data_IF_587796295750
#
_entry.id   IF_587796295750
#
_cell.length_a   1.000
_cell.length_b   1.000
_cell.length_c   1.000
_cell.angle_alpha   90.00
_cell.angle_beta   90.00
_cell.angle_gamma   90.00
#
_symmetry.space_group_name_H-M   'P 1'
#
loop_
_entity.id
_entity.type
_entity.pdbx_description
1 polymer ?
#
# COMPACT_ATOMS: atom_id res chain seq x y z
N UNK A 1 9.18 18.36 2.86
CA UNK A 1 7.50 19.02 2.42
C UNK A 1 6.49 17.97 2.88
N UNK A 2 5.70 18.25 3.12
CA UNK A 2 4.47 17.45 3.43
C UNK A 2 2.91 17.88 2.85
N UNK A 3 2.22 17.52 2.87
CA UNK A 3 1.01 17.30 2.52
C UNK A 3 0.12 17.62 3.64
N UNK A 4 0.44 16.95 4.42
CA UNK A 4 -1.09 16.90 5.92
C UNK A 4 -0.20 16.53 7.15
N UNK A 5 1.25 16.79 7.18
CA UNK A 5 1.80 16.70 8.81
C UNK A 5 1.10 17.40 9.73
N UNK A 6 1.20 17.00 11.07
CA UNK A 6 1.33 18.13 12.41
C UNK A 6 2.30 19.03 12.52
N UNK A 7 2.19 19.87 11.69
CA UNK A 7 3.08 20.90 11.61
C UNK A 7 4.06 20.96 13.44
N UNK A 8 2.92 21.01 14.34
CA UNK A 8 3.37 21.41 15.58
C UNK A 8 4.49 20.30 15.73
N UNK A 9 3.88 19.24 15.81
CA UNK A 9 5.18 17.82 16.08
C UNK A 9 6.18 17.72 15.47
N UNK A 10 6.08 18.32 13.74
CA UNK A 10 7.80 18.51 13.57
C UNK A 10 8.60 19.29 13.83
N UNK A 11 7.51 20.95 13.91
CA UNK A 11 8.53 22.05 14.29
C UNK A 11 8.78 21.51 15.72
N UNK A 12 7.86 21.01 16.75
CA UNK A 12 8.89 20.44 18.26
C UNK A 12 9.46 19.79 18.62
N UNK A 13 9.91 18.66 17.33
CA UNK A 13 10.74 17.44 17.01
C UNK A 13 12.28 18.61 16.64
N UNK A 14 11.90 19.29 15.31
CA UNK A 14 13.38 20.15 15.12
C UNK A 14 13.45 21.10 15.97
N UNK A 15 13.71 21.33 17.05
CA UNK A 15 13.85 22.21 17.94
C UNK A 15 13.64 23.84 17.86
N UNK A 16 11.78 23.22 17.78
CA UNK A 16 11.12 24.61 17.11
C UNK A 16 11.66 25.29 15.48
N UNK A 17 12.03 24.84 14.95
CA UNK A 17 12.04 24.87 13.38
C UNK A 17 11.68 25.57 12.80
N UNK A 18 11.15 26.76 12.23
CA UNK A 18 10.14 27.50 11.43
C UNK A 18 9.95 26.98 10.41
N UNK A 19 8.06 27.36 10.24
CA UNK A 19 7.28 26.80 9.45
C UNK A 19 6.90 27.62 8.61
N UNK A 20 7.08 26.95 6.88
CA UNK A 20 6.56 27.62 5.52
C UNK A 20 4.86 26.96 4.65
N UNK A 21 3.73 28.09 4.90
CA UNK A 21 3.04 27.09 4.87
C UNK A 21 2.58 27.50 3.55
N UNK A 22 2.59 26.92 2.39
CA UNK A 22 2.16 26.95 1.04
C UNK A 22 0.98 26.90 0.75
N UNK A 23 -0.62 27.56 0.40
CA UNK A 23 -1.60 27.32 0.66
C UNK A 23 -1.90 26.42 -0.45
N UNK A 24 -2.67 25.70 -0.57
CA UNK A 24 -2.80 24.66 -1.63
C UNK A 24 -4.30 25.55 -2.31
N UNK A 25 -3.80 25.65 -3.55
CA UNK A 25 -5.54 26.53 -4.30
C UNK A 25 -6.21 25.04 -5.27
N UNK A 26 -7.16 24.84 -3.87
CA UNK A 26 -8.16 23.55 -4.23
C UNK A 26 -9.80 24.62 -4.19
N UNK A 27 -9.96 23.90 -5.74
CA UNK A 27 -11.61 24.30 -5.83
C UNK A 27 -12.87 23.80 -4.63
N UNK A 28 -13.74 24.39 -4.44
CA UNK A 28 -14.54 23.79 -3.59
C UNK A 28 -15.49 22.40 -4.25
N UNK A 29 -15.36 21.64 -2.89
CA UNK A 29 -16.04 20.40 -2.88
C UNK A 29 -16.45 20.16 -2.38
N UNK A 30 -17.78 19.69 -3.01
CA UNK A 30 -19.09 19.30 -1.93
C UNK A 30 -18.99 17.51 -1.36
N UNK A 31 -18.87 17.85 -0.26
CA UNK A 31 -19.13 16.12 0.53
C UNK A 31 -20.42 15.70 1.04
N UNK A 32 -21.01 14.02 0.32
CA UNK A 32 -21.68 13.50 0.86
C UNK A 32 -21.17 12.53 1.48
N UNK A 33 -22.17 11.95 2.02
CA UNK A 33 -22.15 10.72 3.22
C UNK A 33 -22.97 9.82 2.99
N UNK A 34 -22.67 8.55 3.27
CA UNK A 34 -23.76 7.65 3.52
C UNK A 34 -24.67 7.75 4.32
N UNK A 35 -25.80 7.43 4.33
CA UNK A 35 -26.89 7.02 5.38
C UNK A 35 -26.83 6.49 6.79
N UNK A 36 -26.59 4.70 6.07
CA UNK A 36 -26.11 3.81 7.33
C UNK A 36 -24.79 3.07 6.58
N UNK A 37 -24.03 2.25 7.44
CA UNK A 37 -23.74 1.01 6.87
C UNK A 37 -24.15 -0.17 7.41
N UNK A 38 -24.78 -1.17 6.52
CA UNK A 38 -25.37 -2.03 7.02
C UNK A 38 -24.10 -3.36 7.20
N UNK A 39 -23.96 -3.14 8.32
CA UNK A 39 -22.89 -4.13 8.91
C UNK A 39 -23.05 -5.13 8.87
N UNK A 40 -23.37 -6.02 8.48
CA UNK A 40 -23.90 -7.35 7.25
C UNK A 40 -23.74 -8.29 6.18
N UNK A 41 -23.34 -6.97 5.51
CA UNK A 41 -23.37 -6.83 4.28
C UNK A 41 -22.67 -5.75 3.46
N UNK A 42 -21.35 -5.03 4.20
CA UNK A 42 -21.00 -4.19 3.68
C UNK A 42 -19.58 -4.66 2.36
N UNK A 43 -20.58 -5.06 1.33
CA UNK A 43 -19.59 -5.38 0.06
C UNK A 43 -19.35 -4.28 -0.52
N UNK A 44 -18.21 -3.12 0.11
CA UNK A 44 -17.80 -1.55 -0.63
C UNK A 44 -17.51 -1.22 -1.54
N UNK A 45 -16.96 -2.72 -2.29
CA UNK A 45 -16.77 -2.35 -3.55
C UNK A 45 -17.97 -2.58 -5.04
N UNK A 46 -18.74 -3.34 -3.81
CA UNK A 46 -20.59 -3.67 -5.06
C UNK A 46 -21.05 -2.05 -4.65
N UNK A 47 -20.75 -1.43 -3.34
CA UNK A 47 -21.33 -0.38 -2.93
C UNK A 47 -20.88 0.73 -3.94
N UNK A 48 -19.64 0.63 -4.09
CA UNK A 48 -19.01 1.61 -5.16
C UNK A 48 -18.92 1.54 -6.25
N UNK A 49 -19.37 0.63 -7.03
CA UNK A 49 -20.21 0.35 -8.64
C UNK A 49 -21.26 0.62 -8.61
N UNK A 50 -22.29 0.90 -7.56
CA UNK A 50 -23.53 1.46 -7.45
C UNK A 50 -23.73 2.73 -7.83
N UNK A 51 -22.87 3.37 -6.39
CA UNK A 51 -23.25 4.80 -6.47
C UNK A 51 -22.10 5.31 -7.42
N UNK A 52 -21.37 5.01 -8.16
CA UNK A 52 -20.54 5.04 -9.62
C UNK A 52 -21.35 4.85 -10.62
N UNK A 53 -22.44 3.88 -10.82
CA UNK A 53 -23.44 3.92 -11.70
C UNK A 53 -24.84 4.94 -11.54
N UNK A 54 -25.35 5.20 -10.38
CA UNK A 54 -25.47 6.75 -10.36
C UNK A 54 -24.87 7.89 -10.91
N UNK A 55 -23.89 8.12 -10.18
CA UNK A 55 -23.47 9.23 -10.36
C UNK A 55 -23.31 9.38 -12.26
N UNK A 56 -23.12 8.30 -13.02
CA UNK A 56 -22.76 7.97 -13.96
C UNK A 56 -24.18 8.86 -14.95
N UNK A 57 -25.27 8.50 -14.25
CA UNK A 57 -26.63 9.18 -14.83
C UNK A 57 -26.99 10.18 -14.66
N UNK A 58 -26.32 10.63 -13.66
CA UNK A 58 -27.28 11.76 -12.82
C UNK A 58 -25.91 13.38 -12.99
N UNK A 59 -24.98 12.93 -12.90
CA UNK A 59 -23.79 13.73 -13.12
C UNK A 59 -23.46 14.04 -15.03
N UNK A 60 -22.71 15.60 -14.96
CA UNK A 60 -22.01 15.76 -16.35
C UNK A 60 -21.11 14.67 -17.07
N UNK A 61 -20.73 14.15 -18.17
CA UNK A 61 -20.47 13.15 -19.18
C UNK A 61 -18.72 13.58 -18.76
N UNK A 62 -18.56 14.38 -19.04
CA UNK A 62 -17.11 14.94 -19.03
C UNK A 62 -16.43 15.26 -17.48
N UNK A 63 -17.30 14.83 -16.72
CA UNK A 63 -16.81 14.58 -15.15
C UNK A 63 -16.46 13.23 -14.88
N UNK A 64 -15.00 13.27 -14.96
CA UNK A 64 -14.51 12.09 -14.37
C UNK A 64 -14.46 11.59 -13.38
N UNK A 65 -14.28 10.20 -12.70
CA UNK A 65 -14.57 9.82 -11.28
C UNK A 65 -13.47 8.69 -11.06
N UNK A 66 -12.79 9.06 -9.80
CA UNK A 66 -11.92 8.32 -9.41
C UNK A 66 -12.57 7.57 -8.29
N UNK A 67 -12.01 6.35 -8.10
CA UNK A 67 -12.57 5.32 -6.87
C UNK A 67 -11.39 4.59 -6.29
N UNK A 68 -11.45 4.73 -4.95
CA UNK A 68 -10.33 4.45 -4.16
C UNK A 68 -11.50 3.20 -3.71
N UNK A 69 -10.13 1.72 -3.90
CA UNK A 69 -10.69 0.39 -3.67
C UNK A 69 -8.88 -0.21 -2.61
N UNK A 70 -9.15 -1.35 -2.17
CA UNK A 70 -7.40 -1.45 -1.78
C UNK A 70 -6.54 -2.32 -2.34
N UNK A 71 -7.18 -2.94 -3.13
CA UNK A 71 -5.96 -3.89 -3.96
C UNK A 71 -6.44 -4.46 -5.60
N UNK A 72 -6.09 -4.91 -6.01
CA UNK A 72 -5.68 -5.88 -7.35
C UNK A 72 -7.12 -6.44 -8.31
N UNK A 73 -7.74 -7.43 -7.05
CA UNK A 73 -8.67 -7.97 -7.09
C UNK A 73 -9.87 -7.08 -7.26
N UNK A 74 -9.81 -6.62 -6.10
CA UNK A 74 -11.34 -5.78 -6.20
C UNK A 74 -11.07 -4.68 -7.25
N UNK A 75 -10.36 -4.03 -7.22
CA UNK A 75 -10.18 -3.26 -8.99
C UNK A 75 -10.40 -3.88 -10.14
N UNK A 76 -9.98 -4.64 -10.62
CA UNK A 76 -10.03 -5.59 -11.66
C UNK A 76 -11.67 -5.69 -11.51
N UNK A 77 -12.20 -6.54 -10.93
CA UNK A 77 -13.36 -6.95 -10.65
C UNK A 77 -14.51 -5.69 -10.74
N UNK A 78 -14.30 -4.00 -9.89
CA UNK A 78 -15.16 -3.26 -10.19
C UNK A 78 -14.77 -2.79 -11.57
N UNK A 79 -13.85 -2.68 -12.32
CA UNK A 79 -13.69 -2.38 -13.36
C UNK A 79 -14.83 -2.93 -14.65
N UNK A 80 -14.69 -4.57 -14.65
CA UNK A 80 -15.64 -5.22 -15.11
C UNK A 80 -16.83 -4.98 -14.97
N UNK A 81 -17.35 -5.06 -13.53
CA UNK A 81 -19.06 -4.82 -13.17
C UNK A 81 -18.90 -3.56 -14.05
N UNK A 82 -18.36 -2.19 -14.02
CA UNK A 82 -18.61 -0.81 -13.97
C UNK A 82 -18.97 -1.03 -15.43
N UNK A 83 -18.13 -1.42 -16.50
CA UNK A 83 -18.29 -1.83 -17.81
C UNK A 83 -19.20 -2.68 -18.21
N UNK A 84 -19.43 -3.70 -17.80
CA UNK A 84 -20.78 -4.26 -17.90
C UNK A 84 -21.99 -3.96 -17.16
N UNK A 85 -21.86 -2.81 -16.54
CA UNK A 85 -23.16 -2.30 -16.40
C UNK A 85 -23.38 -0.92 -17.33
N UNK A 86 -22.19 -0.13 -17.56
CA UNK A 86 -22.05 0.86 -18.12
C UNK A 86 -23.31 0.59 -20.12
N UNK A 87 -23.38 -1.05 -20.42
CA UNK A 87 -23.77 -1.51 -21.47
C UNK A 87 -25.49 -1.00 -21.53
N UNK A 88 -25.73 -0.97 -20.04
CA UNK A 88 -26.70 -1.01 -20.00
C UNK A 88 -28.27 0.26 -20.16
N UNK A 89 -26.52 1.51 -19.95
CA UNK A 89 -27.35 3.05 -19.54
C UNK A 89 -26.88 3.92 -20.81
N UNK A 90 -26.79 3.46 -21.90
CA UNK A 90 -26.60 4.43 -23.01
C UNK A 90 -25.75 5.39 -23.35
N UNK A 91 -25.04 5.69 -22.28
CA UNK A 91 -23.73 6.38 -21.61
C UNK A 91 -22.62 5.44 -22.01
N UNK A 92 -21.46 5.93 -22.88
CA UNK A 92 -20.29 5.33 -22.58
C UNK A 92 -19.16 5.45 -21.66
N UNK A 93 -18.88 4.91 -21.06
CA UNK A 93 -17.87 4.75 -19.79
C UNK A 93 -16.46 3.47 -20.40
N UNK A 94 -16.00 4.42 -19.64
CA UNK A 94 -13.94 3.52 -19.74
C UNK A 94 -13.37 3.61 -18.40
N UNK A 95 -13.61 2.38 -17.92
CA UNK A 95 -12.72 1.47 -16.30
C UNK A 95 -11.46 1.83 -16.78
N UNK A 96 -10.75 2.31 -15.73
CA UNK A 96 -9.28 2.19 -15.83
C UNK A 96 -8.33 1.50 -14.20
N UNK A 97 -8.09 0.52 -14.44
CA UNK A 97 -7.33 0.30 -13.13
C UNK A 97 -6.14 1.14 -12.89
N UNK A 98 -5.65 1.47 -11.80
CA UNK A 98 -4.38 1.54 -10.93
C UNK A 98 -4.21 1.50 -10.07
N UNK A 99 -3.10 0.49 -9.63
CA UNK A 99 -2.40 -0.69 -8.46
C UNK A 99 -0.97 -0.73 -8.80
N UNK A 100 -0.25 -0.57 -7.76
CA UNK A 100 1.08 -0.92 -7.97
C UNK A 100 1.66 -1.90 -8.72
N UNK A 101 1.06 -2.98 -9.14
CA UNK A 101 1.46 -4.39 -9.84
C UNK A 101 1.52 -4.16 -11.14
N UNK A 102 0.78 -2.98 -11.78
CA UNK A 102 0.50 -2.19 -12.76
C UNK A 102 1.84 -2.40 -13.92
N UNK A 103 2.20 -2.62 -14.68
CA UNK A 103 3.27 -1.93 -15.81
C UNK A 103 3.50 -0.59 -16.25
N UNK A 104 4.47 0.26 -16.00
CA UNK A 104 4.38 1.82 -15.93
C UNK A 104 3.83 2.20 -16.67
N UNK A 105 3.77 1.53 -18.27
CA UNK A 105 2.86 1.70 -19.38
C UNK A 105 1.23 1.88 -19.20
N UNK A 106 0.87 1.17 -18.40
CA UNK A 106 -0.38 0.78 -17.80
C UNK A 106 -0.92 1.29 -17.13
N UNK A 107 -0.08 1.81 -16.29
CA UNK A 107 -0.38 3.13 -15.00
C UNK A 107 -0.39 4.41 -15.98
N UNK A 108 0.03 4.62 -17.14
CA UNK A 108 0.36 5.45 -17.67
C UNK A 108 -0.68 6.67 -18.20
N UNK A 109 -1.64 5.43 -18.55
CA UNK A 109 -2.82 5.26 -19.39
C UNK A 109 -4.28 6.23 -18.56
N UNK A 110 -3.54 6.21 -17.39
CA UNK A 110 -5.11 7.05 -16.60
C UNK A 110 -4.81 8.78 -16.75
N UNK A 111 -3.93 9.08 -16.96
CA UNK A 111 -3.43 10.32 -17.47
C UNK A 111 -3.25 11.22 -18.89
N UNK A 112 -3.79 10.09 -19.90
CA UNK A 112 -3.84 10.16 -21.12
C UNK A 112 -5.59 10.51 -21.15
N UNK A 113 -5.64 11.39 -22.13
CA UNK A 113 -7.33 12.15 -22.14
C UNK A 113 -7.69 10.66 -23.26
N UNK A 114 -8.73 10.09 -23.11
CA UNK A 114 -9.47 8.90 -23.40
C UNK A 114 -9.23 8.72 -25.20
N UNK A 115 -9.89 9.99 -25.34
CA UNK A 115 -9.51 10.39 -27.24
C UNK A 115 -11.21 10.00 -27.87
N UNK A 116 -11.86 9.44 -26.71
CA UNK A 116 -13.47 9.23 -27.23
C UNK A 116 -14.64 10.00 -26.77
N UNK A 117 -15.22 10.66 -27.76
CA UNK A 117 -16.10 11.96 -27.34
C UNK A 117 -17.15 11.34 -26.52
N UNK A 118 -17.97 12.06 -25.57
CA UNK A 118 -18.88 11.82 -25.15
C UNK A 118 -18.96 10.22 -23.96
N UNK A 119 -17.64 9.92 -23.61
CA UNK A 119 -17.50 9.00 -23.26
C UNK A 119 -16.46 9.40 -21.26
N UNK A 120 -16.63 9.18 -20.65
CA UNK A 120 -16.71 9.10 -19.02
C UNK A 120 -15.39 8.53 -18.70
N UNK A 121 -14.33 9.15 -18.33
CA UNK A 121 -13.09 8.24 -17.94
C UNK A 121 -13.19 7.85 -16.06
N UNK A 122 -13.19 6.59 -15.84
CA UNK A 122 -13.27 6.17 -14.55
C UNK A 122 -12.18 5.47 -14.32
N UNK A 123 -11.74 5.55 -13.31
CA UNK A 123 -10.37 5.21 -12.40
C UNK A 123 -10.47 4.51 -11.27
N UNK A 124 -10.35 3.59 -11.35
CA UNK A 124 -10.23 2.42 -10.07
C UNK A 124 -9.05 2.28 -9.03
N UNK A 125 -8.52 3.34 -8.34
CA UNK A 125 -7.25 3.12 -7.75
C UNK A 125 -7.03 2.55 -6.41
N UNK A 126 -5.76 2.35 -5.90
CA UNK A 126 -5.82 1.61 -4.14
C UNK A 126 -4.90 3.23 -3.96
N UNK A 127 -3.86 3.17 -2.87
CA UNK A 127 -3.73 4.76 -2.32
C UNK A 127 -2.91 5.77 -3.24
N UNK A 128 -2.37 4.93 -4.24
CA UNK A 128 -1.49 5.29 -5.49
C UNK A 128 -1.92 6.85 -5.82
N UNK A 129 -3.52 6.82 -6.23
CA UNK A 129 -3.56 8.26 -6.01
C UNK A 129 -4.51 9.15 -4.82
N UNK A 130 -4.04 8.50 -3.58
CA UNK A 130 -4.12 9.43 -2.80
C UNK A 130 -2.92 11.05 -2.69
N UNK A 131 -1.81 10.25 -3.16
CA UNK A 131 -0.72 11.18 -2.99
C UNK A 131 -0.12 11.51 -4.27
N UNK A 132 0.79 12.63 -4.47
CA UNK A 132 1.89 12.65 -5.17
C UNK A 132 1.36 12.61 -6.93
N UNK A 133 0.25 12.63 -7.56
CA UNK A 133 -0.38 12.83 -8.76
C UNK A 133 -1.33 13.52 -8.91
N UNK A 134 -1.65 14.15 -9.93
CA UNK A 134 -2.77 14.51 -10.11
C UNK A 134 -3.44 13.99 -11.50
N UNK A 135 -4.28 13.41 -11.88
CA UNK A 135 -4.85 12.78 -13.10
C UNK A 135 -6.10 14.28 -13.34
N UNK A 136 -6.00 14.81 -14.36
CA UNK A 136 -6.57 15.16 -15.35
C UNK A 136 -8.21 15.03 -15.61
N UNK A 137 -8.86 15.62 -15.63
CA UNK A 137 -10.32 16.07 -15.51
C UNK A 137 -11.46 15.05 -14.51
N UNK A 138 -10.36 14.46 -13.28
CA UNK A 138 -11.49 13.92 -12.52
C UNK A 138 -12.24 15.38 -11.54
N UNK A 139 -13.58 14.81 -11.69
CA UNK A 139 -14.83 16.27 -10.79
C UNK A 139 -15.08 15.50 -10.01
N UNK A 140 -15.05 13.78 -9.74
CA UNK A 140 -15.79 13.54 -8.72
C UNK A 140 -15.01 12.31 -8.16
N UNK A 141 -15.04 12.39 -7.18
CA UNK A 141 -14.44 11.22 -5.89
C UNK A 141 -15.07 10.07 -5.08
N UNK A 142 -15.14 9.14 -5.27
CA UNK A 142 -15.97 7.18 -4.43
C UNK A 142 -14.99 7.51 -3.41
N UNK A 143 -15.41 7.76 -2.43
CA UNK A 143 -14.15 7.22 -1.06
C UNK A 143 -14.81 5.98 -0.81
N UNK A 144 -14.14 4.82 -0.20
CA UNK A 144 -14.93 3.67 0.66
C UNK A 144 -14.69 4.02 1.66
N UNK A 145 -13.49 4.39 2.34
CA UNK A 145 -13.00 4.47 3.16
C UNK A 145 -12.03 3.43 3.82
N UNK A 146 -11.73 2.59 3.25
CA UNK A 146 -10.68 1.44 3.06
C UNK A 146 -9.51 1.71 2.51
N UNK A 147 -8.60 0.85 3.62
CA UNK A 147 -7.44 1.05 2.81
C UNK A 147 -6.40 -0.58 3.17
N UNK A 148 -5.68 -1.00 2.25
CA UNK A 148 -4.90 -2.62 2.54
C UNK A 148 -3.75 -1.97 3.34
N UNK A 149 -2.99 -1.74 4.20
CA UNK A 149 -1.96 -1.72 5.34
C UNK A 149 -1.18 -3.05 5.87
N UNK A 150 0.21 -3.06 5.10
CA UNK A 150 0.75 -4.20 6.30
C UNK A 150 1.07 -3.29 7.55
N UNK A 151 1.25 -4.68 8.37
CA UNK A 151 1.12 -5.06 10.03
C UNK A 151 1.65 -6.01 10.42
N UNK A 152 2.74 -5.54 11.12
CA UNK A 152 4.19 -6.69 11.61
C UNK A 152 2.58 -7.05 13.19
N UNK A 153 2.71 -8.17 13.11
CA UNK A 153 2.04 -8.95 15.04
C UNK A 153 3.60 -9.32 15.39
N UNK A 154 3.93 -8.48 16.61
CA UNK A 154 5.61 -8.63 17.13
C UNK A 154 5.21 -10.41 18.13
N UNK A 155 4.23 -10.69 18.84
CA UNK A 155 3.87 -12.07 19.12
C UNK A 155 4.29 -13.41 18.06
N UNK A 156 3.61 -12.92 17.12
CA UNK A 156 3.52 -13.34 16.30
C UNK A 156 4.91 -13.51 15.08
N UNK A 157 5.19 -12.87 15.59
CA UNK A 157 7.00 -12.38 14.44
C UNK A 157 6.09 -12.80 12.59
N UNK A 158 5.13 -11.91 12.48
CA UNK A 158 4.34 -12.35 10.94
C UNK A 158 4.28 -11.54 10.55
N UNK A 159 4.58 -10.84 9.20
CA UNK A 159 3.75 -9.24 8.69
C UNK A 159 2.02 -9.98 7.94
N UNK A 160 1.41 -9.30 8.14
CA UNK A 160 -0.05 -9.62 7.55
C UNK A 160 -0.48 -8.71 7.04
N UNK A 161 -1.11 -8.68 5.45
CA UNK A 161 -1.44 -7.71 4.99
C UNK A 161 -3.27 -7.59 5.66
N UNK A 162 -3.56 -6.59 5.72
CA UNK A 162 -4.98 -6.24 6.23
C UNK A 162 -5.81 -5.22 5.77
N UNK A 163 -6.94 -4.95 5.48
CA UNK A 163 -8.45 -4.19 5.02
C UNK A 163 -8.53 -3.59 6.81
N UNK A 164 -8.14 -2.31 6.37
CA UNK A 164 -8.49 -1.72 7.89
C UNK A 164 -9.33 -0.30 7.77
N UNK A 165 -9.98 0.68 8.12
CA UNK A 165 -10.05 2.24 7.96
C UNK A 165 -9.11 2.91 7.73
N UNK A 166 -9.28 4.06 6.78
CA UNK A 166 -8.43 4.90 6.27
C UNK A 166 -8.40 6.00 7.32
N UNK A 167 -7.43 6.85 7.64
CA UNK A 167 -7.45 7.82 8.30
C UNK A 167 -8.13 9.52 8.06
N UNK A 168 -8.59 10.30 8.90
CA UNK A 168 -9.35 11.25 8.43
C UNK A 168 -8.35 12.03 7.67
N UNK A 169 -7.58 11.97 8.07
CA UNK A 169 -6.19 12.81 6.61
C UNK A 169 -6.61 12.50 5.41
N UNK A 170 -6.05 10.83 5.83
CA UNK A 170 -6.26 10.30 3.98
C UNK A 170 -7.62 10.68 3.56
N UNK A 171 -8.48 10.83 3.49
CA UNK A 171 -9.74 10.94 3.33
C UNK A 171 -10.21 12.03 3.11
N UNK A 172 -9.38 13.40 3.56
CA UNK A 172 -9.71 14.44 3.28
C UNK A 172 -8.47 14.68 2.33
N UNK A 173 -7.10 13.99 2.03
CA UNK A 173 -6.85 13.80 0.94
C UNK A 173 -7.27 13.20 -0.62
N UNK A 174 -8.24 12.63 -0.08
CA UNK A 174 -8.86 11.83 -1.23
C UNK A 174 -9.80 12.57 -1.82
N UNK A 175 -10.45 13.28 -1.08
CA UNK A 175 -11.62 14.21 -1.47
C UNK A 175 -11.07 15.06 -2.22
N UNK A 176 -10.40 15.76 -1.60
CA UNK A 176 -9.26 16.83 -2.31
C UNK A 176 -9.15 16.72 -3.99
N UNK A 177 -8.79 15.37 -4.42
CA UNK A 177 -8.31 14.48 -5.44
C UNK A 177 -9.52 15.34 -6.76
N UNK A 178 -10.80 15.54 -5.93
CA UNK A 178 -12.19 16.31 -6.85
C UNK A 178 -12.04 18.11 -7.15
N UNK A 179 -11.23 18.63 -6.41
CA UNK A 179 -11.20 19.58 -6.28
C UNK A 179 -9.76 20.47 -6.88
N UNK A 180 -9.23 19.60 -7.76
CA UNK A 180 -7.91 20.20 -8.49
C UNK A 180 -7.91 21.25 -9.46
N UNK A 181 -8.68 20.45 -10.53
CA UNK A 181 -9.03 21.77 -11.52
C UNK A 181 -10.06 22.79 -11.61
N UNK A 182 -11.42 22.19 -11.52
CA UNK A 182 -12.14 23.22 -10.80
C UNK A 182 -13.37 22.45 -9.93
N UNK A 183 -14.90 22.87 -9.19
CA UNK A 183 -15.36 22.56 -8.07
C UNK A 183 -16.29 21.11 -8.22
N UNK A 184 -15.59 20.27 -7.15
CA UNK A 184 -16.11 18.76 -7.34
C UNK A 184 -16.93 18.65 -6.07
N UNK A 185 -17.02 17.05 -6.15
CA UNK A 185 -18.22 15.99 -5.62
C UNK A 185 -16.98 14.71 -4.67
N UNK A 186 -17.49 14.69 -3.75
CA UNK A 186 -16.73 13.15 -3.29
C UNK A 186 -17.90 12.71 -2.37
N UNK A 187 -18.18 11.17 -2.90
CA UNK A 187 -19.27 10.99 -1.85
C UNK A 187 -18.51 9.35 -1.24
N UNK A 188 -19.02 9.77 -0.38
CA UNK A 188 -17.92 8.74 1.39
C UNK A 188 -18.99 7.64 1.52
N UNK A 189 -18.46 6.36 1.29
CA UNK A 189 -19.29 5.22 1.50
C UNK A 189 -19.97 4.90 2.75
N UNK A 190 -19.41 5.89 4.09
CA UNK A 190 -19.55 5.51 5.25
C UNK A 190 -20.58 6.74 5.91
N UNK A 191 -20.98 6.92 6.95
CA UNK A 191 -21.79 7.70 7.08
C UNK A 191 -20.28 9.38 8.05
N UNK A 192 -21.38 9.88 8.05
CA UNK A 192 -20.09 11.32 8.95
C UNK A 192 -19.80 10.67 10.56
N UNK A 193 -20.69 10.14 11.13
CA UNK A 193 -20.48 9.71 12.31
C UNK A 193 -19.15 8.65 12.45
N UNK A 194 -19.02 8.14 11.17
CA UNK A 194 -18.10 6.79 11.31
C UNK A 194 -16.77 7.98 10.80
N UNK A 195 -16.74 8.86 10.06
CA UNK A 195 -15.40 9.62 9.17
C UNK A 195 -15.30 10.35 10.44
N UNK A 196 -15.68 10.89 11.57
CA UNK A 196 -15.51 11.52 12.78
C UNK A 196 -15.30 10.63 13.55
N UNK A 197 -15.38 9.34 13.84
CA UNK A 197 -14.35 8.09 14.98
C UNK A 197 -13.30 7.92 14.05
N UNK A 198 -13.14 7.93 12.80
CA UNK A 198 -11.43 7.73 12.49
C UNK A 198 -10.20 8.36 13.51
N UNK A 199 -9.64 7.83 13.03
CA UNK A 199 -7.74 8.15 13.11
C UNK A 199 -7.66 9.64 12.76
N UNK A 200 -7.09 10.43 13.23
CA UNK A 200 -6.59 11.95 12.45
C UNK A 200 -5.84 11.20 11.80
N UNK A 201 -4.72 10.73 11.83
CA UNK A 201 -3.84 10.25 11.26
C UNK A 201 -3.35 8.72 10.76
N UNK A 202 -2.92 8.30 10.13
CA UNK A 202 -2.59 7.02 9.65
C UNK A 202 -1.36 6.68 10.27
N UNK A 203 -1.40 5.50 11.09
CA UNK A 203 -0.56 4.74 11.83
C UNK A 203 0.75 4.58 11.79
N UNK A 204 2.04 5.36 12.17
CA UNK A 204 3.56 5.73 11.06
C UNK A 204 3.92 4.09 11.40
N UNK A 205 4.22 3.70 10.11
CA UNK A 205 5.25 2.47 9.28
C UNK A 205 6.12 1.93 10.42
N UNK A 206 7.09 2.95 11.16
CA UNK A 206 8.23 2.47 12.15
C UNK A 206 7.04 1.50 13.13
N UNK A 207 5.83 1.98 13.75
CA UNK A 207 4.93 1.26 14.55
C UNK A 207 4.63 -0.16 13.94
N UNK A 208 4.63 -0.47 12.88
CA UNK A 208 3.39 -1.49 12.29
C UNK A 208 4.26 -2.49 11.50
N UNK A 209 5.55 -2.11 11.32
CA UNK A 209 6.02 -2.74 10.67
C UNK A 209 7.20 -4.14 11.44
N UNK A 210 7.65 -5.06 10.35
CA UNK A 210 9.00 -5.62 11.05
C UNK A 210 10.71 -5.07 11.15
N UNK A 211 10.77 -4.65 12.32
CA UNK A 211 12.19 -4.05 12.22
C UNK A 211 13.18 -4.49 12.06
N UNK A 212 13.61 -5.98 11.94
CA UNK A 212 14.79 -6.48 11.56
C UNK A 212 15.85 -5.58 10.52
N UNK A 213 15.13 -5.50 9.23
CA UNK A 213 16.75 -4.36 8.44
C UNK A 213 16.98 -3.09 8.90
N UNK A 214 15.89 -2.01 9.23
CA UNK A 214 16.19 -0.88 9.93
C UNK A 214 16.95 -1.13 11.05
N UNK A 215 16.70 -2.21 12.50
CA UNK A 215 17.66 -2.39 13.42
C UNK A 215 18.64 -2.75 12.81
N UNK A 216 18.97 -3.55 11.96
CA UNK A 216 20.52 -4.05 11.73
C UNK A 216 21.25 -2.82 10.68
N UNK A 217 20.41 -2.16 10.07
CA UNK A 217 21.06 -0.33 9.43
C UNK A 217 21.57 0.21 10.26
N UNK A 218 20.47 0.52 11.56
CA UNK A 218 21.51 1.48 13.01
C UNK A 218 22.42 1.07 13.82
N UNK A 219 22.53 -0.48 13.68
CA UNK A 219 23.99 -1.22 14.44
C UNK A 219 24.80 -1.10 13.39
N UNK A 220 24.68 -0.80 11.90
CA UNK A 220 25.86 -0.72 11.22
C UNK A 220 26.50 0.64 10.97
N UNK A 221 26.05 1.46 11.05
CA UNK A 221 25.94 2.87 11.70
C UNK A 221 26.77 3.12 13.01
N UNK A 222 26.70 2.36 13.83
CA UNK A 222 27.41 2.58 14.96
C UNK A 222 26.51 2.91 16.17
N UNK A 223 24.42 3.18 15.64
CA UNK A 223 23.80 3.07 16.93
C UNK A 223 23.49 1.78 18.06
N UNK A 224 24.75 1.87 19.23
CA UNK A 224 24.15 0.81 19.13
C UNK A 224 22.90 0.45 20.56
N UNK A 225 22.38 1.32 20.75
CA UNK A 225 21.60 1.99 22.21
C UNK A 225 19.97 2.27 21.06
N UNK A 226 18.98 1.76 21.12
CA UNK A 226 18.50 2.36 20.35
C UNK A 226 17.46 3.34 21.65
N UNK A 227 17.86 3.11 22.59
CA UNK A 227 16.84 4.12 23.63
C UNK A 227 17.47 5.36 23.76
N UNK A 228 18.59 5.62 22.84
CA UNK A 228 18.97 6.81 22.83
C UNK A 228 18.77 7.57 22.01
N UNK A 229 17.48 6.91 20.77
CA UNK A 229 17.04 7.69 19.39
C UNK A 229 15.84 8.47 19.84
N UNK A 230 16.05 9.48 19.58
CA UNK A 230 14.65 10.73 19.74
C UNK A 230 13.75 10.41 18.94
N UNK A 231 12.86 8.99 18.85
CA UNK A 231 12.23 8.94 17.58
C UNK A 231 11.00 9.48 17.77
N UNK A 232 10.75 10.61 16.80
CA UNK A 232 8.89 11.08 16.88
C UNK A 232 8.44 10.02 17.54
N UNK A 233 8.15 8.83 16.97
CA UNK A 233 6.98 8.22 17.15
C UNK A 233 8.52 6.57 17.44
N UNK A 234 8.08 6.23 18.51
CA UNK A 234 8.50 5.59 19.05
C UNK A 234 8.12 3.54 18.77
N UNK A 235 8.44 2.40 18.23
CA UNK A 235 7.79 1.19 18.37
C UNK A 235 7.98 0.85 19.72
N UNK A 236 7.13 0.03 20.10
CA UNK A 236 6.66 -1.44 21.12
C UNK A 236 8.31 -2.05 21.78
N UNK A 237 8.68 -2.01 23.05
CA UNK A 237 9.30 -2.19 23.35
C UNK A 237 9.49 -4.12 23.00
N UNK A 238 8.31 -4.79 22.73
CA UNK A 238 7.81 -5.71 22.28
C UNK A 238 8.39 -5.92 20.62
N UNK A 239 7.83 -5.36 19.79
CA UNK A 239 8.59 -5.24 18.51
C UNK A 239 10.37 -4.76 17.91
N UNK A 240 10.72 -4.04 19.03
CA UNK A 240 12.39 -4.37 19.10
C UNK A 240 12.92 -5.20 19.60
N UNK A 241 12.44 -6.19 20.19
CA UNK A 241 12.78 -7.40 21.11
C UNK A 241 12.73 -8.58 20.37
N UNK A 242 11.67 -8.57 19.39
CA UNK A 242 11.43 -9.44 18.51
C UNK A 242 12.13 -9.73 17.20
N UNK A 243 12.62 -8.22 16.71
CA UNK A 243 13.65 -7.86 15.97
C UNK A 243 14.80 -8.46 16.12
N UNK A 244 15.79 -7.70 17.29
CA UNK A 244 16.54 -7.98 18.07
C UNK A 244 16.94 -9.98 18.42
N UNK A 245 15.47 -9.97 18.81
CA UNK A 245 16.17 -11.79 18.74
C UNK A 245 16.44 -12.11 17.54
N UNK A 246 15.59 -11.78 16.23
CA UNK A 246 15.42 -12.77 15.07
C UNK A 246 17.08 -12.73 14.35
N UNK A 247 17.41 -11.40 14.98
CA UNK A 247 18.80 -11.13 14.06
C UNK A 247 20.16 -11.61 15.07
N UNK A 248 19.77 -11.76 16.05
CA UNK A 248 20.51 -13.18 17.05
C UNK A 248 20.88 -14.40 16.88
N UNK A 249 19.19 -14.89 16.21
CA UNK A 249 19.20 -16.05 15.96
C UNK A 249 20.12 -16.63 14.41
N UNK A 250 20.13 -15.66 13.53
CA UNK A 250 21.04 -15.41 12.53
C UNK A 250 22.30 -15.14 12.43
N UNK A 251 22.95 -14.82 13.46
CA UNK A 251 24.12 -14.62 13.85
C UNK A 251 24.24 -13.03 13.84
N UNK A 252 23.55 -12.26 13.28
CA UNK A 252 23.74 -10.86 12.59
C UNK A 252 24.17 -10.26 14.15
N UNK A 253 23.73 -9.95 15.22
CA UNK A 253 24.08 -9.29 16.23
C UNK A 253 24.63 -10.05 17.54
N UNK A 254 25.66 -9.59 18.52
CA UNK A 254 25.90 -10.28 19.60
C UNK A 254 25.16 -10.43 20.73
N UNK A 255 24.39 -10.99 21.61
CA UNK A 255 23.54 -10.49 22.90
C UNK A 255 23.92 -9.09 23.31
N UNK A 256 22.97 -8.51 23.74
CA UNK A 256 23.57 -6.86 24.20
C UNK A 256 23.98 -7.44 25.56
N UNK A 257 25.00 -5.77 25.74
CA UNK A 257 25.95 -6.38 26.96
C UNK A 257 25.31 -5.78 28.09
N UNK A 258 26.28 -5.68 29.30
CA UNK A 258 25.62 -4.99 30.12
C UNK A 258 24.95 -3.72 30.52
N UNK A 259 25.30 -2.81 29.55
CA UNK A 259 24.77 -1.52 29.05
C UNK A 259 23.59 -1.46 28.06
N UNK A 260 23.19 -2.53 27.92
CA UNK A 260 22.10 -2.55 26.88
C UNK A 260 22.53 -2.54 25.16
N UNK A 261 23.67 -2.33 25.36
CA UNK A 261 24.60 -2.36 24.11
C UNK A 261 24.72 -3.39 23.13
N UNK A 262 24.00 -3.48 21.58
CA UNK A 262 23.88 -4.44 20.67
C UNK A 262 25.27 -4.29 19.54
N UNK A 263 25.93 -4.86 19.48
CA UNK A 263 27.07 -5.18 18.42
C UNK A 263 26.81 -6.11 16.93
N UNK A 264 27.23 -5.65 16.32
CA UNK A 264 27.58 -6.30 15.10
C UNK A 264 28.27 -7.27 15.01
N UNK A 265 28.27 -8.23 14.76
CA UNK A 265 29.25 -9.49 14.10
C UNK A 265 29.60 -9.45 12.78
N UNK A 266 30.93 -10.46 12.60
CA UNK A 266 31.68 -9.99 10.92
C UNK A 266 29.95 -10.93 9.60
N UNK A 267 29.49 -11.73 10.34
CA UNK A 267 28.48 -12.02 9.36
C UNK A 267 26.92 -11.21 9.64
N UNK A 268 26.79 -10.08 10.69
CA UNK A 268 25.63 -8.95 10.49
C UNK A 268 26.52 -8.23 9.65
N UNK A 269 27.22 -8.18 9.31
CA UNK A 269 28.40 -6.51 8.58
C UNK A 269 28.06 -7.62 7.58
N UNK A 270 28.50 -8.71 6.90
CA UNK A 270 27.76 -9.58 5.34
C UNK A 270 26.54 -9.08 5.10
N UNK A 271 25.64 -9.90 5.92
CA UNK A 271 24.44 -9.65 5.63
C UNK A 271 23.68 -8.54 5.12
N UNK A 272 24.04 -7.38 6.46
CA UNK A 272 23.89 -5.85 5.78
C UNK A 272 24.33 -5.12 4.65
N UNK A 273 25.44 -5.47 3.92
CA UNK A 273 25.24 -5.64 2.47
C UNK A 273 24.58 -6.05 1.29
N UNK A 274 23.67 -6.76 2.07
CA UNK A 274 22.55 -7.17 1.07
C UNK A 274 21.70 -6.37 0.76
N UNK A 275 20.67 -5.92 0.00
CA UNK A 275 19.74 -5.52 -0.19
C UNK A 275 18.40 -5.83 -0.23
N UNK A 276 18.73 -6.87 1.13
CA UNK A 276 17.44 -8.07 1.10
C UNK A 276 17.19 -8.06 2.49
N UNK A 277 15.84 -8.45 3.03
CA UNK A 277 15.66 -8.72 4.53
C UNK A 277 16.91 -9.84 4.81
N UNK A 278 17.14 -9.53 5.87
CA UNK A 278 17.87 -10.54 6.96
C UNK A 278 18.27 -11.81 6.76
N UNK A 279 17.21 -12.42 6.65
CA UNK A 279 16.88 -14.25 6.52
C UNK A 279 17.22 -14.72 5.25
N UNK A 280 17.01 -13.97 4.75
CA UNK A 280 17.51 -14.19 3.07
C UNK A 280 18.69 -13.93 2.77
N UNK A 281 19.41 -12.88 3.18
CA UNK A 281 20.37 -12.60 2.81
C UNK A 281 21.29 -13.13 3.72
N UNK A 282 20.86 -14.36 5.05
CA UNK A 282 21.63 -15.34 5.71
C UNK A 282 21.37 -16.63 4.95
N UNK A 283 20.92 -16.86 4.52
CA UNK A 283 20.00 -17.73 3.54
C UNK A 283 21.70 -17.80 2.34
N UNK A 284 21.12 -16.55 1.65
CA UNK A 284 22.56 -16.91 0.55
C UNK A 284 24.06 -16.93 1.22
N UNK A 285 24.37 -16.52 2.02
CA UNK A 285 25.72 -16.87 2.86
C UNK A 285 25.81 -18.38 2.82
N UNK A 286 24.90 -18.32 3.96
CA UNK A 286 24.90 -20.27 3.98
C UNK A 286 24.76 -20.97 2.70
N UNK A 287 24.25 -20.88 1.65
CA UNK A 287 23.95 -21.62 0.63
C UNK A 287 25.74 -21.33 -0.09
N UNK A 288 26.09 -20.33 -0.46
CA UNK A 288 27.42 -20.29 -0.59
C UNK A 288 28.96 -20.96 0.45
N UNK A 289 28.23 -21.41 0.91
CA UNK A 289 29.31 -22.15 2.32
C UNK A 289 29.27 -23.80 1.78
N UNK A 290 27.64 -24.09 1.76
CA UNK A 290 26.91 -25.50 1.40
C UNK A 290 27.51 -25.94 -0.12
N UNK A 291 27.91 -25.14 -1.26
CA UNK A 291 27.91 -25.12 -2.46
C UNK A 291 26.24 -25.08 -3.39
N UNK A 292 25.65 -24.59 -2.85
CA UNK A 292 24.14 -24.29 -3.75
C UNK A 292 23.59 -22.96 -3.79
N UNK A 293 24.68 -22.30 -3.71
CA UNK A 293 24.38 -20.53 -3.91
C UNK A 293 23.78 -20.22 -5.51
N UNK A 294 23.35 -21.33 -6.41
CA UNK A 294 23.03 -21.00 -8.05
C UNK A 294 21.73 -21.16 -7.79
N UNK A 295 21.21 -21.90 -7.19
CA UNK A 295 20.15 -22.64 -6.74
C UNK A 295 19.21 -21.64 -5.90
N UNK A 296 19.71 -21.24 -4.52
CA UNK A 296 19.82 -20.66 -3.96
C UNK A 296 19.58 -18.90 -4.05
N UNK A 297 20.08 -18.51 -5.09
CA UNK A 297 20.08 -16.85 -5.70
C UNK A 297 18.76 -16.81 -6.11
N UNK A 298 18.58 -17.98 -7.76
CA UNK A 298 17.24 -18.48 -8.31
C UNK A 298 16.34 -18.42 -7.04
N UNK A 299 15.83 -19.00 -5.85
CA UNK A 299 14.70 -18.89 -5.16
C UNK A 299 15.05 -17.59 -4.39
N UNK A 300 15.47 -17.22 -3.95
CA UNK A 300 15.71 -15.60 -3.53
C UNK A 300 15.12 -14.53 -4.12
N UNK A 301 16.05 -14.60 -5.44
CA UNK A 301 15.33 -14.06 -6.84
C UNK A 301 13.84 -13.59 -7.00
N UNK A 302 13.15 -14.79 -7.11
CA UNK A 302 11.78 -15.09 -6.96
C UNK A 302 11.02 -15.04 -6.18
N UNK A 303 11.27 -14.59 -4.57
CA UNK A 303 10.97 -14.47 -3.48
C UNK A 303 10.94 -13.31 -3.20
N UNK A 304 11.72 -11.99 -4.10
CA UNK A 304 12.28 -10.88 -3.81
C UNK A 304 11.49 -10.26 -4.78
N UNK A 305 10.75 -10.44 -6.18
CA UNK A 305 9.50 -10.17 -6.71
C UNK A 305 7.84 -10.33 -6.42
N UNK A 306 7.31 -9.98 -7.16
CA UNK A 306 5.70 -9.83 -7.03
C UNK A 306 5.78 -11.48 -8.15
N UNK A 307 4.39 -11.69 -7.78
CA UNK A 307 3.86 -13.07 -7.97
C UNK A 307 4.12 -13.46 -9.76
N UNK A 308 4.81 -14.58 -9.99
CA UNK A 308 5.50 -14.68 -11.63
C UNK A 308 4.54 -15.47 -11.85
N UNK A 309 3.39 -16.22 -11.49
CA UNK A 309 2.18 -16.47 -11.89
C UNK A 309 1.09 -16.10 -12.08
N UNK A 310 1.28 -15.10 -13.32
CA UNK A 310 -0.25 -14.12 -13.41
C UNK A 310 -1.24 -15.17 -13.80
N UNK A 311 -2.42 -14.99 -13.01
CA UNK A 311 -3.53 -15.57 -13.31
C UNK A 311 -4.75 -14.50 -13.62
N UNK A 312 -5.53 -15.14 -14.72
CA UNK A 312 -6.21 -13.83 -15.15
C UNK A 312 -7.98 -15.29 -14.75
N UNK A 313 -9.22 -13.99 -14.36
CA UNK A 313 -10.62 -14.73 -13.92
C UNK A 313 -10.83 -15.35 -15.29
N UNK A 314 -10.57 -15.03 -16.71
CA UNK A 314 -11.08 -16.03 -17.63
C UNK A 314 -10.35 -16.95 -17.98
N UNK A 315 -8.86 -17.45 -17.77
CA UNK A 315 -8.18 -18.51 -18.20
C UNK A 315 -7.76 -19.37 -16.62
N UNK A 316 -8.34 -19.72 -16.35
CA UNK A 316 -7.73 -20.44 -14.64
C UNK A 316 -7.53 -21.60 -15.09
N UNK A 317 -8.13 -22.74 -15.98
CA UNK A 317 -7.48 -23.70 -15.92
C UNK A 317 -6.39 -24.20 -17.13
N UNK A 318 -6.24 -23.41 -18.07
CA UNK A 318 -4.98 -22.73 -18.47
C UNK A 318 -3.63 -22.67 -17.74
N UNK A 319 -4.33 -21.33 -16.95
CA UNK A 319 -2.86 -21.13 -15.87
C UNK A 319 -2.74 -22.62 -15.14
N UNK A 320 -3.67 -23.53 -14.63
CA UNK A 320 -3.30 -24.48 -13.53
C UNK A 320 -2.65 -25.71 -14.25
N UNK A 321 -2.62 -25.81 -16.10
CA UNK A 321 -1.75 -26.53 -16.43
C UNK A 321 -0.91 -26.16 -16.96
N UNK A 322 -0.63 -24.62 -17.39
CA UNK A 322 1.03 -24.12 -17.01
C UNK A 322 1.73 -24.35 -16.17
N UNK A 323 1.06 -24.21 -15.51
CA UNK A 323 1.53 -23.85 -13.68
C UNK A 323 2.03 -25.65 -13.22
N UNK A 324 1.52 -26.21 -13.65
CA UNK A 324 1.67 -28.07 -13.09
C UNK A 324 2.86 -28.20 -14.09
N UNK A 325 3.48 -28.08 -15.11
CA UNK A 325 4.95 -27.88 -16.04
C UNK A 325 6.02 -27.63 -14.64
N UNK A 326 5.65 -26.96 -13.64
CA UNK A 326 6.82 -26.67 -12.67
C UNK A 326 6.79 -26.90 -11.23
N UNK A 327 5.52 -27.40 -11.41
CA UNK A 327 5.49 -27.89 -9.66
C UNK A 327 6.27 -28.88 -9.29
N UNK A 328 6.58 -28.68 -8.28
CA UNK A 328 7.73 -29.56 -7.49
C UNK A 328 7.00 -30.48 -6.27
N UNK A 329 7.35 -31.88 -5.89
CA UNK A 329 6.36 -32.45 -5.11
C UNK A 329 7.47 -31.92 -3.72
N UNK A 330 8.37 -31.55 -3.53
CA UNK A 330 9.08 -31.10 -2.55
C UNK A 330 9.27 -29.89 -1.87
N UNK A 331 8.01 -28.92 -3.15
CA UNK A 331 7.78 -27.80 -2.58
C UNK A 331 7.79 -26.65 -3.40
N UNK A 332 7.19 -25.16 -2.79
CA UNK A 332 6.82 -24.20 -3.80
C UNK A 332 8.47 -23.81 -3.70
N UNK A 333 9.59 -23.88 -3.21
CA UNK A 333 10.49 -23.34 -3.62
C UNK A 333 11.31 -23.54 -4.49
N UNK A 334 10.81 -25.40 -4.70
CA UNK A 334 11.57 -26.07 -5.99
C UNK A 334 10.89 -25.85 -6.90
N UNK A 335 9.55 -25.49 -7.23
CA UNK A 335 8.65 -25.44 -8.11
C UNK A 335 9.16 -24.11 -8.54
N UNK A 336 9.80 -22.71 -7.83
CA UNK A 336 10.48 -21.46 -8.43
C UNK A 336 11.67 -22.07 -8.89
N UNK A 337 12.01 -22.81 -8.69
CA UNK A 337 13.79 -23.53 -9.49
C UNK A 337 13.56 -24.26 -10.83
N UNK A 338 12.51 -24.57 -11.07
CA UNK A 338 12.03 -25.41 -11.96
C UNK A 338 11.71 -24.60 -13.38
#
# INVERSE_FOLDING_TARGET
MSATLEIELFSEYFDNAPVFMVKGRTHPIELFYANSLDSASDDYVFNAVVTLMQIHRTEPIDWDVLVFLTGQEEIEFACKKATEAAQLTGRALKALPLYSGLSPYAQMRVFEPLGIPNTRKVIFSTNIAETSVTIPGIRVVIDTGKIKIKTFLADRRIDVLRVEDTSRASATQRAGRAGREAPGKCYRLYPEKHFASLHQTTIPEVLRTNLCTVLLELYRIGLTRLRSLQLISSPSSESIRSAQLLLQLIGAVQPADKKDRIHLTDMGTRIAAFPLDPPLARVLLAASQNGCLEEALTIVSFMSTDQVFMTSSQNRDLFNDSKRKFEAAEGDHCTWLN
#
